data_IF_377515283093
#
_entry.id   IF_377515283093
#
_cell.length_a   1.000
_cell.length_b   1.000
_cell.length_c   1.000
_cell.angle_alpha   90.00
_cell.angle_beta   90.00
_cell.angle_gamma   90.00
#
_symmetry.space_group_name_H-M   'P 1'
#
loop_
_entity.id
_entity.type
_entity.pdbx_description
1 polymer ?
#
# COMPACT_ATOMS: atom_id res chain seq x y z
N UNK A 1 33.85 -32.12 0.32
CA UNK A 1 33.13 -31.01 2.05
C UNK A 1 33.25 -29.65 2.04
N UNK A 2 32.36 -29.11 1.59
CA UNK A 2 32.57 -27.41 2.17
C UNK A 2 32.85 -27.10 3.47
N UNK A 3 33.63 -26.66 3.60
CA UNK A 3 34.14 -25.87 5.06
C UNK A 3 33.27 -24.92 5.62
N UNK A 4 32.43 -24.80 6.84
CA UNK A 4 31.65 -24.52 7.38
C UNK A 4 32.34 -23.88 8.27
N UNK A 5 32.84 -21.80 7.84
CA UNK A 5 33.21 -21.47 9.03
C UNK A 5 31.94 -20.79 9.92
N UNK A 6 32.47 -20.94 11.51
CA UNK A 6 31.52 -20.75 12.75
C UNK A 6 31.65 -19.33 12.91
N UNK A 7 30.64 -18.88 12.71
CA UNK A 7 30.64 -16.73 13.00
C UNK A 7 29.36 -16.21 12.39
N UNK A 8 28.98 -16.58 11.18
CA UNK A 8 27.78 -15.78 10.21
C UNK A 8 26.51 -16.54 10.65
N UNK A 9 26.27 -16.01 12.14
CA UNK A 9 24.58 -16.39 12.28
C UNK A 9 23.61 -15.13 11.49
N UNK A 10 23.31 -15.03 10.34
CA UNK A 10 22.17 -14.41 9.72
C UNK A 10 21.36 -13.86 10.87
N UNK A 11 21.32 -12.86 11.79
CA UNK A 11 20.74 -12.33 12.71
C UNK A 11 19.91 -11.33 12.02
N UNK A 12 18.86 -11.57 10.74
CA UNK A 12 17.43 -11.81 10.28
C UNK A 12 16.70 -12.24 10.20
N UNK A 13 16.36 -13.19 11.60
CA UNK A 13 14.92 -13.28 12.16
C UNK A 13 14.27 -12.29 12.29
N UNK A 14 13.42 -11.47 11.49
CA UNK A 14 12.85 -10.63 11.60
C UNK A 14 12.13 -10.42 13.06
N UNK A 15 12.25 -9.59 13.91
CA UNK A 15 11.65 -9.83 15.65
C UNK A 15 10.24 -10.17 15.55
N UNK A 16 9.86 -9.73 14.65
CA UNK A 16 8.22 -9.17 14.31
C UNK A 16 7.30 -10.54 14.24
N UNK A 17 8.23 -11.49 13.16
CA UNK A 17 7.47 -12.73 12.36
C UNK A 17 7.84 -13.40 14.01
N UNK A 18 9.16 -13.57 14.68
CA UNK A 18 9.19 -14.40 15.92
C UNK A 18 7.67 -13.97 17.08
N UNK A 19 7.11 -12.42 16.91
CA UNK A 19 6.36 -11.91 18.16
C UNK A 19 5.17 -12.87 17.35
N UNK A 20 4.74 -12.17 16.15
CA UNK A 20 3.36 -12.89 15.64
C UNK A 20 3.42 -14.36 15.76
N UNK A 21 4.44 -15.37 15.32
CA UNK A 21 4.82 -16.87 15.93
C UNK A 21 4.30 -16.89 17.19
N UNK A 22 4.40 -16.54 18.24
CA UNK A 22 4.65 -16.77 19.37
C UNK A 22 3.22 -16.33 19.82
N UNK A 23 2.04 -15.28 19.12
CA UNK A 23 1.05 -14.42 19.66
C UNK A 23 -0.10 -15.42 18.84
N UNK A 24 0.55 -16.01 17.63
CA UNK A 24 -0.58 -16.38 16.95
C UNK A 24 -1.66 -17.46 17.36
N UNK A 25 -2.99 -17.38 17.23
CA UNK A 25 -4.18 -17.97 18.03
C UNK A 25 -4.62 -17.21 18.82
N UNK A 26 -3.70 -16.83 19.67
CA UNK A 26 -4.21 -16.50 21.34
C UNK A 26 -4.84 -14.43 21.30
N UNK A 27 -5.72 -14.66 22.51
CA UNK A 27 -6.98 -14.11 23.04
C UNK A 27 -5.76 -12.77 24.20
N UNK A 28 -6.02 -11.38 23.62
CA UNK A 28 -5.36 -10.40 24.50
C UNK A 28 -6.45 -10.29 26.25
N UNK A 29 -5.77 -10.37 27.12
CA UNK A 29 -5.79 -10.34 28.04
C UNK A 29 -5.53 -9.13 29.10
N UNK A 30 -6.07 -8.63 30.21
CA UNK A 30 -6.14 -7.20 30.88
C UNK A 30 -4.31 -7.90 32.14
N UNK A 31 -4.77 -8.69 32.76
CA UNK A 31 -4.42 -9.34 33.86
C UNK A 31 -3.65 -10.64 33.48
N UNK A 32 -3.85 -11.84 32.95
CA UNK A 32 -3.42 -13.33 33.01
C UNK A 32 -2.86 -13.37 31.67
N UNK A 33 -1.82 -14.44 31.46
CA UNK A 33 -1.04 -15.20 30.52
C UNK A 33 -1.26 -16.60 30.51
N UNK A 34 -1.22 -17.27 29.61
CA UNK A 34 -1.65 -18.76 29.66
C UNK A 34 -1.52 -19.02 28.06
N UNK A 35 -1.99 -20.38 27.51
CA UNK A 35 -1.80 -20.55 26.21
C UNK A 35 -2.66 -20.31 25.30
N UNK A 36 -3.74 -20.04 25.63
CA UNK A 36 -4.51 -19.24 24.95
C UNK A 36 -4.62 -17.68 25.12
N UNK A 37 -4.26 -17.26 26.11
CA UNK A 37 -4.23 -15.49 26.04
C UNK A 37 -2.75 -15.23 26.78
N UNK A 38 -2.25 -13.77 26.20
CA UNK A 38 -1.46 -12.96 26.06
C UNK A 38 -1.99 -11.58 26.91
N UNK A 39 -1.14 -10.86 27.71
CA UNK A 39 -1.18 -9.70 28.30
C UNK A 39 -0.20 -8.86 28.30
N UNK A 40 -0.22 -7.35 28.38
CA UNK A 40 0.18 -6.32 28.04
C UNK A 40 1.81 -6.58 28.25
N UNK A 41 2.37 -7.06 29.62
CA UNK A 41 3.56 -7.37 30.17
C UNK A 41 4.41 -8.15 29.79
N UNK A 42 4.06 -9.31 28.66
CA UNK A 42 5.04 -10.72 28.12
C UNK A 42 5.63 -9.40 26.94
N UNK A 43 4.61 -8.15 26.43
CA UNK A 43 5.32 -7.59 24.88
C UNK A 43 6.54 -7.02 25.01
N UNK A 44 7.12 -6.47 23.97
CA UNK A 44 8.74 -5.82 24.28
C UNK A 44 8.38 -4.49 24.73
N UNK A 45 9.27 -3.44 24.76
CA UNK A 45 9.23 -2.55 25.22
C UNK A 45 8.55 -1.30 24.39
N UNK A 46 8.47 -1.43 23.48
CA UNK A 46 8.13 -0.26 22.31
C UNK A 46 6.91 -1.44 21.55
N UNK A 47 5.29 -1.77 21.83
CA UNK A 47 4.46 -2.38 21.32
C UNK A 47 3.44 -1.24 21.60
N UNK A 48 2.38 -1.92 20.58
CA UNK A 48 0.80 -1.54 20.33
C UNK A 48 -0.20 -2.52 20.13
N UNK A 49 -1.08 -2.71 20.91
CA UNK A 49 -2.33 -3.71 20.83
C UNK A 49 -3.36 -2.75 20.31
N UNK A 50 -3.66 -2.76 19.33
CA UNK A 50 -4.38 -2.24 17.84
C UNK A 50 -5.88 -2.84 17.92
N UNK A 51 -7.21 -2.66 18.93
CA UNK A 51 -8.46 -3.29 18.85
C UNK A 51 -9.46 -2.88 17.15
N UNK A 52 -9.79 -3.75 16.94
CA UNK A 52 -10.55 -3.16 15.73
C UNK A 52 -11.47 -1.85 15.97
N UNK A 53 -11.16 -1.00 14.73
CA UNK A 53 -11.99 0.27 15.14
C UNK A 53 -11.03 1.30 15.82
N UNK A 54 -10.06 1.20 16.81
CA UNK A 54 -9.02 1.75 17.56
C UNK A 54 -8.35 2.90 16.42
N UNK A 55 -8.83 4.51 16.75
CA UNK A 55 -8.09 5.43 16.16
C UNK A 55 -6.94 4.97 16.31
N UNK A 56 -5.41 5.41 15.37
CA UNK A 56 -4.12 4.73 16.16
C UNK A 56 -3.39 5.94 15.32
N UNK A 57 -2.37 6.06 15.41
CA UNK A 57 -1.23 6.97 14.23
C UNK A 57 -0.80 5.67 13.06
N UNK A 58 -0.36 5.81 12.37
CA UNK A 58 -0.12 5.38 11.22
C UNK A 58 1.36 5.46 10.62
N UNK A 59 1.98 5.97 11.71
CA UNK A 59 3.30 6.08 11.48
C UNK A 59 3.83 4.45 11.98
N UNK A 60 5.03 4.10 10.76
CA UNK A 60 5.49 3.41 10.64
C UNK A 60 6.99 3.48 11.54
N UNK A 61 7.22 2.52 12.18
CA UNK A 61 8.40 2.70 13.41
C UNK A 61 8.77 0.75 13.68
N UNK A 62 9.41 0.53 12.82
CA UNK A 62 10.67 -0.88 12.51
C UNK A 62 10.63 -1.56 13.78
N UNK A 63 11.07 -0.53 15.14
CA UNK A 63 11.22 -1.15 16.27
C UNK A 63 10.34 -1.82 17.18
N UNK A 64 8.62 -1.23 16.58
CA UNK A 64 7.20 -1.12 17.73
C UNK A 64 6.64 -2.36 16.80
N UNK A 65 6.01 -3.03 17.96
CA UNK A 65 5.63 -4.43 17.97
C UNK A 65 3.71 -4.11 17.62
N UNK A 66 3.50 -3.94 16.31
CA UNK A 66 2.19 -4.02 16.47
C UNK A 66 1.42 -5.19 16.49
N UNK A 67 0.45 -5.59 17.29
CA UNK A 67 -0.04 -6.52 17.77
C UNK A 67 -1.67 -6.20 17.32
N UNK A 68 -2.30 -6.78 16.05
CA UNK A 68 -3.77 -6.59 15.36
C UNK A 68 -5.09 -7.17 16.79
N UNK A 69 -5.77 -6.89 16.81
CA UNK A 69 -7.08 -8.09 17.58
C UNK A 69 -8.21 -7.57 16.27
N UNK A 70 -8.67 -9.16 16.54
CA UNK A 70 -10.18 -9.23 15.42
C UNK A 70 -10.71 -9.02 16.28
N UNK A 71 -12.15 -8.59 16.03
CA UNK A 71 -13.98 -8.71 16.77
C UNK A 71 -14.10 -9.47 18.03
N UNK A 72 -13.16 -10.88 17.70
CA UNK A 72 -13.26 -11.59 18.98
C UNK A 72 -12.08 -11.42 20.36
N UNK A 73 -11.15 -10.14 20.52
CA UNK A 73 -10.22 -10.28 20.73
C UNK A 73 -9.12 -10.88 20.92
N UNK A 74 -9.02 -12.14 19.55
CA UNK A 74 -7.54 -12.41 19.22
C UNK A 74 -6.64 -11.96 18.45
N UNK A 75 -5.86 -12.85 18.41
CA UNK A 75 -4.56 -12.09 17.76
C UNK A 75 -5.40 -12.23 16.01
N UNK A 76 -5.19 -11.35 15.40
CA UNK A 76 -5.47 -10.74 13.25
C UNK A 76 -4.19 -11.02 13.09
N UNK A 77 -4.02 -12.04 11.90
CA UNK A 77 -2.69 -12.21 11.66
C UNK A 77 -3.45 -12.84 9.60
N UNK A 78 -2.48 -12.38 9.30
CA UNK A 78 -2.86 -12.72 7.43
C UNK A 78 -3.41 -14.13 7.48
N UNK A 79 -4.48 -14.20 6.47
CA UNK A 79 -5.02 -15.54 6.30
C UNK A 79 -4.23 -16.49 5.08
N UNK A 80 -4.76 -17.41 5.17
CA UNK A 80 -3.75 -18.15 3.67
C UNK A 80 -4.64 -17.70 2.77
N UNK A 81 -3.73 -17.83 0.88
CA UNK A 81 -4.16 -17.79 0.23
C UNK A 81 -5.34 -18.74 -0.56
N UNK A 82 -6.60 -17.45 -0.37
CA UNK A 82 -7.57 -18.45 -1.47
C UNK A 82 -7.87 -18.17 -2.65
N UNK A 83 -8.03 -18.96 -3.49
CA UNK A 83 -8.08 -18.92 -4.90
C UNK A 83 -9.91 -18.32 -5.44
N UNK A 84 -9.54 -17.05 -6.05
CA UNK A 84 -10.88 -16.20 -6.48
C UNK A 84 -11.44 -17.34 -7.74
N UNK A 85 -13.09 -16.86 -7.31
CA UNK A 85 -13.50 -17.57 -8.48
C UNK A 85 -13.34 -17.04 -9.95
N UNK A 86 -13.83 -17.75 -10.99
CA UNK A 86 -12.85 -16.67 -12.30
C UNK A 86 -14.21 -15.94 -12.89
N UNK A 87 -15.21 -15.84 -11.99
CA UNK A 87 -16.45 -14.78 -12.50
C UNK A 87 -16.00 -13.51 -11.85
N UNK A 88 -15.78 -13.63 -10.06
CA UNK A 88 -14.78 -12.46 -9.56
C UNK A 88 -13.66 -11.95 -10.22
N UNK A 89 -12.58 -12.88 -10.60
CA UNK A 89 -11.35 -12.54 -11.58
C UNK A 89 -11.75 -11.57 -12.67
N UNK A 90 -13.15 -12.38 -13.39
CA UNK A 90 -13.24 -11.47 -14.78
C UNK A 90 -13.70 -10.16 -14.10
N UNK A 91 -14.54 -9.89 -13.27
CA UNK A 91 -15.40 -8.67 -12.76
C UNK A 91 -13.99 -7.95 -12.49
N UNK A 92 -13.08 -8.31 -11.39
CA UNK A 92 -11.98 -7.95 -11.34
C UNK A 92 -11.35 -6.94 -11.88
N UNK A 93 -11.01 -7.81 -12.96
CA UNK A 93 -10.03 -7.19 -14.11
C UNK A 93 -10.67 -6.36 -14.85
N UNK A 94 -12.04 -6.70 -15.18
CA UNK A 94 -12.42 -5.60 -15.73
C UNK A 94 -12.69 -4.00 -15.02
N UNK A 95 -12.57 -4.33 -13.60
CA UNK A 95 -12.87 -2.55 -12.45
C UNK A 95 -11.57 -2.56 -12.62
N UNK A 96 -10.56 -3.27 -12.74
CA UNK A 96 -8.83 -2.48 -12.82
C UNK A 96 -8.90 -1.76 -14.29
N UNK A 97 -9.50 -2.20 -15.47
CA UNK A 97 -9.22 -1.30 -16.68
C UNK A 97 -9.66 -0.28 -16.81
N UNK A 98 -10.93 -0.49 -16.23
CA UNK A 98 -11.92 0.92 -15.58
C UNK A 98 -11.19 2.41 -15.14
N UNK A 99 -10.09 1.82 -13.87
CA UNK A 99 -9.51 2.53 -12.96
C UNK A 99 -8.24 2.70 -13.62
N UNK A 100 -7.33 1.90 -14.43
CA UNK A 100 -6.20 1.77 -15.30
C UNK A 100 -6.22 1.19 -16.59
N UNK A 101 -6.61 2.45 -17.38
CA UNK A 101 -7.28 2.56 -18.86
C UNK A 101 -5.61 2.07 -19.51
N UNK A 102 -4.68 2.66 -19.09
CA UNK A 102 -3.11 2.62 -19.09
C UNK A 102 -2.52 1.18 -18.90
N UNK A 103 -2.85 0.20 -18.28
CA UNK A 103 -2.92 -1.09 -18.36
C UNK A 103 -3.41 -1.92 -19.12
N UNK A 104 -4.59 -1.76 -19.77
CA UNK A 104 -5.17 -2.25 -21.43
C UNK A 104 -3.66 -3.24 -22.34
N UNK A 105 -2.54 -2.75 -22.21
CA UNK A 105 -1.99 -3.36 -23.34
C UNK A 105 -0.95 -4.31 -22.66
N UNK A 106 -0.95 -4.48 -21.57
CA UNK A 106 -0.07 -5.00 -20.24
C UNK A 106 -1.02 -6.01 -19.70
N UNK A 107 -2.65 -5.92 -19.91
CA UNK A 107 -3.34 -6.79 -18.74
C UNK A 107 -3.16 -8.90 -19.12
N UNK A 108 -2.81 -8.53 -20.37
CA UNK A 108 -2.73 -9.90 -20.17
C UNK A 108 -1.36 -10.73 -20.08
N UNK A 109 -0.37 -10.09 -19.66
CA UNK A 109 0.90 -9.99 -19.03
C UNK A 109 0.47 -9.89 -17.39
N UNK A 110 -0.08 -9.28 -17.41
CA UNK A 110 -0.27 -8.97 -15.34
C UNK A 110 -1.04 -10.13 -15.04
N UNK A 111 -2.38 -10.17 -15.46
CA UNK A 111 -3.48 -10.81 -15.12
C UNK A 111 -4.00 -11.97 -16.26
N UNK A 112 -2.93 -12.79 -16.88
CA UNK A 112 -3.88 -13.87 -17.73
C UNK A 112 -5.29 -13.98 -17.78
N UNK A 113 -6.18 -14.76 -18.71
CA UNK A 113 -7.51 -14.86 -17.93
C UNK A 113 -7.70 -16.44 -17.92
N UNK A 114 -6.33 -16.98 -18.00
CA UNK A 114 -6.88 -18.58 -17.55
C UNK A 114 -5.81 -18.31 -15.84
N UNK A 115 -5.16 -17.40 -15.67
CA UNK A 115 -4.70 -17.69 -14.37
C UNK A 115 -5.27 -17.82 -12.99
N UNK A 116 -4.75 -18.23 -11.99
CA UNK A 116 -5.82 -18.92 -11.31
C UNK A 116 -5.02 -17.61 -9.56
N UNK A 117 -5.76 -16.33 -10.09
CA UNK A 117 -5.59 -14.94 -9.18
C UNK A 117 -6.26 -15.66 -8.00
N UNK A 118 -5.45 -15.70 -6.77
CA UNK A 118 -5.95 -15.47 -5.28
C UNK A 118 -5.71 -14.46 -4.25
N UNK A 119 -6.69 -14.19 -3.12
CA UNK A 119 -6.97 -12.73 -2.36
C UNK A 119 -6.16 -14.18 -0.94
N UNK A 120 -5.71 -12.97 -0.32
CA UNK A 120 -4.90 -13.10 1.11
C UNK A 120 -5.92 -11.94 2.26
N UNK A 121 -6.53 -12.21 2.87
CA UNK A 121 -7.36 -11.37 3.79
C UNK A 121 -5.95 -10.67 4.58
N UNK A 122 -5.44 -9.87 5.40
CA UNK A 122 -4.44 -9.13 5.91
C UNK A 122 -5.24 -8.39 6.86
N UNK A 123 -4.41 -7.95 8.18
CA UNK A 123 -4.86 -6.91 9.10
C UNK A 123 -5.03 -5.85 8.97
N UNK A 124 -6.10 -5.46 9.73
CA UNK A 124 -7.09 -3.80 9.50
C UNK A 124 -7.81 -4.13 8.42
N UNK A 125 -8.32 -5.45 7.93
CA UNK A 125 -9.46 -5.59 7.07
C UNK A 125 -8.96 -5.18 5.33
N UNK A 126 -7.49 -5.17 5.43
CA UNK A 126 -6.96 -5.29 3.92
C UNK A 126 -7.02 -6.79 2.94
N UNK A 127 -7.13 -6.75 1.38
CA UNK A 127 -7.24 -7.51 1.04
C UNK A 127 -6.18 -7.53 0.10
N UNK A 128 -4.97 -8.47 -0.41
CA UNK A 128 -4.15 -8.54 -1.13
C UNK A 128 -4.73 -10.00 -2.11
N UNK A 129 -4.54 -9.18 -3.46
CA UNK A 129 -4.23 -10.04 -4.97
C UNK A 129 -3.22 -10.42 -5.26
N UNK A 130 -2.98 -11.96 -4.77
CA UNK A 130 -1.84 -12.35 -5.45
C UNK A 130 -1.74 -13.57 -6.60
N UNK A 131 -1.31 -13.55 -7.50
CA UNK A 131 -1.05 -13.84 -8.91
C UNK A 131 0.14 -15.39 -8.89
N UNK A 132 -0.10 -16.23 -8.40
CA UNK A 132 1.35 -17.41 -8.19
C UNK A 132 2.01 -16.65 -6.74
N UNK A 133 3.38 -16.36 -7.02
CA UNK A 133 3.88 -15.21 -5.69
C UNK A 133 3.80 -14.04 -5.87
N UNK A 134 3.57 -13.21 -7.17
CA UNK A 134 3.66 -11.84 -7.40
C UNK A 134 2.55 -11.07 -6.63
N UNK A 135 2.53 -10.00 -5.82
CA UNK A 135 1.79 -9.23 -5.07
C UNK A 135 1.41 -8.23 -6.05
N UNK A 136 -0.13 -8.04 -7.00
CA UNK A 136 -0.42 -7.42 -7.95
C UNK A 136 -1.60 -6.05 -7.24
N UNK A 137 -2.25 -5.89 -6.51
CA UNK A 137 -3.03 -4.96 -6.03
C UNK A 137 -3.33 -5.09 -4.31
N UNK A 138 -3.77 -4.74 -4.19
CA UNK A 138 -4.32 -4.43 -2.35
C UNK A 138 -5.46 -3.91 -2.75
N UNK A 139 -6.94 -4.09 -1.72
CA UNK A 139 -7.91 -3.10 -1.03
C UNK A 139 -7.96 -3.14 0.31
N UNK A 140 -8.35 -1.72 0.40
CA UNK A 140 -8.35 -1.65 1.95
C UNK A 140 -9.79 -1.41 2.19
N UNK A 141 -10.21 -1.68 3.81
CA UNK A 141 -11.63 -1.88 3.52
C UNK A 141 -12.28 -0.77 3.73
N UNK A 142 -11.83 0.50 4.07
CA UNK A 142 -12.18 1.93 4.31
C UNK A 142 -12.57 2.46 3.00
N UNK A 143 -12.03 1.69 1.83
CA UNK A 143 -11.64 2.53 0.26
C UNK A 143 -12.31 1.31 -0.58
N UNK A 144 -13.62 1.83 -1.35
CA UNK A 144 -14.06 0.82 -2.98
C UNK A 144 -12.86 0.57 -3.42
N UNK A 145 -11.43 1.72 -3.60
CA UNK A 145 -11.00 1.84 -4.62
C UNK A 145 -9.46 0.87 -4.39
N UNK A 146 -9.58 0.02 -5.63
CA UNK A 146 -8.45 -1.49 -5.57
C UNK A 146 -7.19 0.01 -5.87
N UNK A 147 -6.06 -0.46 -5.23
CA UNK A 147 -4.77 0.41 -5.42
C UNK A 147 -3.62 -0.65 -6.29
N UNK A 148 -2.66 -0.34 -6.85
CA UNK A 148 -1.35 -1.44 -7.47
C UNK A 148 -0.51 -1.66 -6.11
N UNK A 149 -0.21 -3.19 -6.32
CA UNK A 149 0.76 -2.72 -5.44
C UNK A 149 2.46 -2.34 -6.04
N UNK A 150 3.15 -1.82 -5.43
CA UNK A 150 4.47 -1.33 -5.17
C UNK A 150 5.35 -1.84 -6.44
N UNK A 151 5.57 -3.09 -6.16
CA UNK A 151 6.06 -4.12 -7.31
C UNK A 151 5.55 -4.11 -8.73
N UNK A 152 4.04 -4.26 -8.92
CA UNK A 152 3.68 -3.80 -10.14
C UNK A 152 3.69 -2.41 -11.08
N UNK A 153 3.52 -1.66 -10.01
CA UNK A 153 3.92 0.05 -10.48
C UNK A 153 5.59 0.35 -11.31
N UNK A 154 6.58 -0.23 -9.95
CA UNK A 154 7.51 -0.37 -10.93
C UNK A 154 7.92 -1.12 -11.94
N UNK A 155 7.05 -2.44 -12.17
CA UNK A 155 7.07 -2.38 -13.72
C UNK A 155 6.75 -2.18 -14.69
N UNK A 156 5.63 -1.54 -14.72
CA UNK A 156 4.53 -0.61 -15.71
C UNK A 156 4.40 1.18 -15.36
N UNK A 157 5.48 1.01 -14.95
CA UNK A 157 5.50 2.82 -13.94
C UNK A 157 4.73 3.95 -14.98
N UNK A 158 4.39 3.70 -16.18
CA UNK A 158 3.96 4.58 -16.93
C UNK A 158 2.05 4.29 -17.09
N UNK A 159 1.72 3.67 -16.29
CA UNK A 159 0.70 3.25 -16.45
C UNK A 159 -0.41 3.21 -15.45
N UNK A 160 -0.02 4.67 -14.46
CA UNK A 160 -0.61 4.75 -12.63
C UNK A 160 -0.34 6.60 -13.00
N UNK A 161 -1.81 7.06 -12.55
CA UNK A 161 -1.71 8.41 -12.24
C UNK A 161 -0.18 8.63 -11.39
N UNK A 162 0.47 9.91 -11.29
CA UNK A 162 1.83 10.08 -10.57
C UNK A 162 1.27 11.62 -10.28
N UNK A 163 1.60 11.48 -9.03
CA UNK A 163 2.23 13.13 -8.26
C UNK A 163 3.81 12.84 -8.08
N UNK A 164 4.51 14.25 -8.09
CA UNK A 164 5.95 14.23 -7.43
C UNK A 164 6.16 14.47 -6.25
N UNK A 165 6.62 14.56 -4.95
CA UNK A 165 7.15 14.77 -4.02
C UNK A 165 8.22 15.77 -4.30
N UNK A 166 8.71 16.59 -3.08
CA UNK A 166 10.10 17.38 -3.21
C UNK A 166 11.04 16.58 -1.88
N UNK A 167 11.88 16.74 -1.90
CA UNK A 167 12.97 15.71 -1.18
C UNK A 167 12.76 15.83 0.43
N UNK A 168 12.33 16.38 1.10
CA UNK A 168 12.10 16.99 2.34
C UNK A 168 11.02 15.93 2.75
N UNK A 169 9.79 15.79 2.01
CA UNK A 169 8.57 14.74 2.27
C UNK A 169 9.16 13.62 2.25
N UNK A 170 10.06 13.19 1.15
CA UNK A 170 10.47 11.57 1.19
C UNK A 170 10.70 10.59 2.31
N UNK A 171 11.43 11.35 3.58
CA UNK A 171 11.16 10.23 4.86
C UNK A 171 9.73 10.15 5.58
N UNK A 172 8.88 11.00 5.55
CA UNK A 172 8.24 11.21 5.99
C UNK A 172 7.28 10.42 5.34
N UNK A 173 7.24 10.10 4.20
CA UNK A 173 6.42 9.19 2.82
C UNK A 173 6.58 7.71 3.01
N UNK A 174 8.16 7.74 3.68
CA UNK A 174 8.59 6.37 4.22
C UNK A 174 8.63 5.85 5.29
N UNK A 175 8.16 6.82 5.98
CA UNK A 175 8.16 6.35 7.75
C UNK A 175 6.08 5.89 7.79
N UNK A 176 5.19 6.18 6.55
CA UNK A 176 4.14 5.68 6.68
C UNK A 176 2.88 7.07 7.04
N UNK A 177 3.89 8.07 6.97
CA UNK A 177 2.85 9.67 7.43
C UNK A 177 1.88 10.60 6.18
N UNK A 178 0.81 10.31 6.88
CA UNK A 178 -0.15 11.40 5.40
C UNK A 178 0.88 12.00 4.92
N UNK A 179 0.65 12.18 3.59
CA UNK A 179 1.34 13.22 2.29
C UNK A 179 0.54 14.43 2.52
N UNK A 180 1.42 15.73 3.28
CA UNK A 180 0.73 16.96 3.22
C UNK A 180 0.77 17.75 2.12
N UNK A 181 0.16 18.88 1.32
CA UNK A 181 -0.20 19.72 0.50
C UNK A 181 1.43 20.68 0.19
N UNK A 182 2.02 21.05 1.28
CA UNK A 182 3.27 21.49 0.98
C UNK A 182 4.86 20.32 0.59
N UNK A 183 4.39 19.41 0.51
CA UNK A 183 5.41 18.90 -0.58
C UNK A 183 5.27 17.97 -1.82
N UNK A 184 3.79 18.91 -1.91
CA UNK A 184 3.23 18.77 -3.77
C UNK A 184 3.44 20.35 -4.31
N UNK A 185 3.22 20.91 -3.86
CA UNK A 185 3.19 22.53 -4.11
C UNK A 185 4.87 23.25 -3.52
N UNK A 186 6.21 22.80 -3.30
CA UNK A 186 7.06 23.18 -3.48
C UNK A 186 7.53 23.04 -4.71
N UNK A 187 9.34 23.87 -4.76
CA UNK A 187 9.63 23.85 -5.92
C UNK A 187 9.87 22.44 -6.61
N UNK A 188 10.06 21.49 -5.50
CA UNK A 188 10.39 19.71 -6.13
C UNK A 188 9.49 19.15 -6.36
N UNK A 189 8.27 19.68 -5.77
CA UNK A 189 6.84 18.97 -5.79
C UNK A 189 6.13 19.10 -7.44
N UNK A 190 5.76 18.51 -7.75
CA UNK A 190 4.45 18.23 -9.56
C UNK A 190 3.60 17.48 -9.35
N UNK A 191 2.39 18.69 -9.32
CA UNK A 191 1.30 18.18 -9.36
C UNK A 191 1.12 18.59 -11.01
N UNK A 192 -0.71 17.84 -11.48
CA UNK A 192 -0.62 18.35 -12.80
C UNK A 192 -0.90 19.95 -12.83
N UNK A 193 -0.75 20.13 -14.55
CA UNK A 193 -0.44 21.69 -14.86
C UNK A 193 -1.66 21.92 -14.71
N UNK A 194 -1.55 23.70 -14.12
CA UNK A 194 -2.36 24.41 -13.59
C UNK A 194 -3.73 24.24 -15.52
N UNK A 195 -4.51 24.35 -14.98
CA UNK A 195 -5.02 24.37 -16.06
C UNK A 195 -5.88 23.14 -17.40
N UNK A 196 -5.50 22.09 -16.76
CA UNK A 196 -5.17 20.83 -16.76
C UNK A 196 -7.09 20.09 -16.69
N UNK A 197 -7.24 19.35 -17.88
CA UNK A 197 -8.82 18.87 -17.85
C UNK A 197 -8.71 18.37 -16.39
N UNK A 198 -9.93 19.14 -16.57
CA UNK A 198 -11.24 18.50 -14.95
C UNK A 198 -12.25 17.84 -14.90
N UNK A 199 -12.60 16.69 -14.46
CA UNK A 199 -13.15 16.12 -14.25
C UNK A 199 -13.22 14.88 -14.70
N UNK A 200 -14.00 13.11 -15.40
CA UNK A 200 -13.87 12.14 -15.34
C UNK A 200 -13.10 12.10 -16.87
N UNK A 201 -12.40 10.54 -17.21
CA UNK A 201 -11.86 10.45 -18.18
C UNK A 201 -12.61 10.51 -19.04
N UNK A 202 -12.41 11.38 -20.37
CA UNK A 202 -13.11 11.70 -21.28
C UNK A 202 -13.35 10.06 -22.38
N UNK A 203 -14.29 10.07 -22.69
CA UNK A 203 -14.72 8.18 -23.39
C UNK A 203 -14.48 8.76 -24.45
N UNK A 204 -13.42 7.43 -24.64
CA UNK A 204 -12.46 7.05 -25.96
C UNK A 204 -11.08 7.50 -25.71
N UNK A 205 -10.74 8.69 -24.59
CA UNK A 205 -9.44 9.51 -24.79
C UNK A 205 -8.44 9.14 -23.50
N UNK A 206 -9.31 7.59 -23.27
CA UNK A 206 -8.66 7.39 -21.07
C UNK A 206 -7.19 6.93 -22.26
N UNK A 207 -6.47 6.32 -23.04
CA UNK A 207 -4.95 5.97 -23.68
C UNK A 207 -4.20 7.08 -23.75
N UNK A 208 -5.10 8.49 -24.15
CA UNK A 208 -3.55 9.58 -24.20
C UNK A 208 -3.04 10.14 -22.52
N UNK A 209 -3.70 9.40 -21.69
CA UNK A 209 -2.84 9.76 -20.31
C UNK A 209 -1.86 9.35 -20.24
N UNK A 210 -0.84 10.74 -19.35
CA UNK A 210 0.28 10.55 -19.52
C UNK A 210 1.35 11.10 -18.72
N UNK A 211 3.01 11.43 -18.27
CA UNK A 211 3.26 11.97 -17.97
C UNK A 211 4.19 13.16 -19.12
N UNK A 212 4.43 14.23 -18.60
CA UNK A 212 4.77 14.93 -19.76
C UNK A 212 6.21 15.61 -18.96
N UNK A 213 6.69 16.44 -20.07
CA UNK A 213 8.54 16.46 -20.00
C UNK A 213 8.65 16.59 -18.87
N UNK A 214 7.88 17.23 -17.92
CA UNK A 214 8.58 18.18 -16.47
C UNK A 214 7.94 17.12 -15.55
N UNK A 215 7.42 16.10 -15.28
CA UNK A 215 6.97 15.06 -14.60
C UNK A 215 5.55 15.10 -14.16
N UNK A 216 4.99 16.07 -14.80
CA UNK A 216 3.14 15.94 -14.16
C UNK A 216 2.06 15.14 -15.09
N UNK A 217 1.22 15.04 -14.50
CA UNK A 217 0.47 13.96 -14.80
C UNK A 217 -0.57 14.98 -15.72
N UNK A 218 -1.07 14.34 -17.19
CA UNK A 218 -2.15 15.33 -18.36
C UNK A 218 -3.37 15.62 -17.95
N UNK A 219 -3.79 15.34 -16.79
CA UNK A 219 -5.13 15.83 -16.14
C UNK A 219 -5.01 15.81 -14.41
N UNK A 220 -6.10 16.95 -13.87
CA UNK A 220 -6.73 16.45 -12.71
C UNK A 220 -6.75 15.64 -12.26
N UNK A 221 -6.54 15.09 -11.22
CA UNK A 221 -7.30 14.03 -10.23
C UNK A 221 -7.85 14.42 -9.17
N UNK A 222 -9.16 13.44 -9.22
CA UNK A 222 -10.17 13.88 -8.07
C UNK A 222 -10.10 13.22 -6.66
N UNK A 223 -10.94 13.37 -5.84
CA UNK A 223 -11.17 12.82 -4.23
C UNK A 223 -11.41 11.16 -4.59
N UNK A 224 -10.41 10.42 -4.31
CA UNK A 224 -11.36 8.99 -3.86
C UNK A 224 -10.12 8.45 -5.51
N UNK A 225 -9.58 9.23 -6.13
CA UNK A 225 -8.45 8.61 -7.04
C UNK A 225 -7.43 8.24 -6.38
N UNK A 226 -6.75 6.94 -6.99
CA UNK A 226 -5.69 6.15 -6.96
C UNK A 226 -4.57 6.77 -7.67
N UNK A 227 -3.49 7.37 -6.41
CA UNK A 227 -2.16 7.91 -7.20
C UNK A 227 -0.82 7.20 -6.71
N UNK A 228 0.19 7.32 -7.45
CA UNK A 228 1.38 6.89 -7.24
C UNK A 228 2.33 8.38 -7.02
N UNK A 229 3.16 7.91 -6.10
CA UNK A 229 3.85 8.74 -5.59
C UNK A 229 5.38 8.68 -5.89
N UNK A 230 5.93 9.43 -6.59
CA UNK A 230 7.18 10.10 -7.40
C UNK A 230 8.37 11.18 -6.19
N UNK A 231 9.17 10.70 -6.29
CA UNK A 231 10.15 11.19 -5.48
C UNK A 231 10.92 12.02 -5.99
N UNK A 232 11.26 13.51 -6.30
CA UNK A 232 12.55 14.36 -6.54
C UNK A 232 13.50 13.90 -6.80
N UNK A 233 14.56 13.34 -7.71
CA UNK A 233 15.53 12.65 -8.13
C UNK A 233 15.62 11.25 -7.84
N UNK A 234 14.49 10.59 -7.81
CA UNK A 234 14.20 8.87 -7.87
C UNK A 234 13.42 9.12 -9.16
N UNK A 235 13.89 7.58 -9.41
CA UNK A 235 13.35 6.76 -10.89
C UNK A 235 12.38 5.93 -10.52
N UNK A 236 12.51 5.45 -9.18
CA UNK A 236 11.42 4.31 -9.06
C UNK A 236 10.11 5.29 -8.15
N UNK A 237 8.49 4.54 -8.22
CA UNK A 237 8.19 4.89 -7.05
C UNK A 237 8.02 5.25 -5.68
N UNK A 238 7.54 5.91 -4.51
CA UNK A 238 8.29 5.86 -3.14
C UNK A 238 6.74 5.08 -2.51
N UNK A 239 5.70 5.19 -2.97
CA UNK A 239 4.63 5.03 -2.57
C UNK A 239 3.10 5.25 -3.02
N UNK A 240 2.12 4.96 -3.01
CA UNK A 240 0.85 4.46 -3.50
C UNK A 240 -0.50 4.47 -2.71
N UNK A 241 -1.15 5.47 -3.19
CA UNK A 241 -2.66 6.01 -2.19
C UNK A 241 -3.58 6.31 -2.83
N UNK A 242 -4.76 7.00 -2.14
CA UNK A 242 -5.63 7.45 -2.24
C UNK A 242 -5.65 8.83 -2.32
N UNK A 243 -6.55 9.92 -3.26
CA UNK A 243 -6.27 11.31 -2.79
C UNK A 243 -7.03 11.39 -2.07
N UNK A 244 -7.19 12.15 -1.06
CA UNK A 244 -8.42 12.95 -0.13
C UNK A 244 -8.54 14.31 -0.30
N UNK A 245 -8.56 15.25 -1.03
CA UNK A 245 -8.34 16.35 -2.19
C UNK A 245 -7.98 16.28 -3.16
N UNK A 246 -8.48 17.18 -4.25
CA UNK A 246 -8.11 17.39 -5.50
C UNK A 246 -7.37 17.96 -5.95
N UNK A 247 -6.73 17.38 -7.38
CA UNK A 247 -5.12 17.84 -7.20
C UNK A 247 -5.46 19.38 -7.78
N UNK A 248 -6.17 20.54 -7.53
CA UNK A 248 -6.60 21.56 -8.46
C UNK A 248 -6.46 22.63 -6.74
N UNK A 249 -7.53 21.93 -5.88
CA UNK A 249 -7.58 22.53 -4.20
C UNK A 249 -6.08 22.09 -4.28
N UNK A 250 -5.21 21.46 -4.18
CA UNK A 250 -4.19 21.29 -3.42
C UNK A 250 -3.41 22.25 -3.69
N UNK A 251 -3.54 22.71 -5.20
CA UNK A 251 -2.46 23.53 -5.58
C UNK A 251 -3.10 25.27 -5.24
N UNK A 252 -4.28 25.09 -5.47
CA UNK A 252 -4.91 26.68 -4.64
C UNK A 252 -5.04 27.11 -3.38
N UNK A 253 -5.01 25.30 -2.21
CA UNK A 253 -4.56 25.94 -1.08
C UNK A 253 -3.37 26.22 -0.64
N UNK A 254 -2.41 24.98 -0.98
CA UNK A 254 -0.98 24.62 -0.20
C UNK A 254 -1.30 24.44 0.92
N UNK A 255 -2.24 23.69 1.42
CA UNK A 255 -2.40 23.17 2.52
C UNK A 255 -3.26 21.96 2.80
N UNK A 256 -2.67 21.40 4.02
CA UNK A 256 -4.29 20.54 4.10
C UNK A 256 -3.59 18.80 3.68
N UNK A 257 -4.04 17.86 4.29
CA UNK A 257 -3.98 16.14 3.58
C UNK A 257 -3.88 16.61 2.11
N UNK A 258 -3.19 15.44 1.44
CA UNK A 258 -3.38 15.20 0.21
C UNK A 258 -3.40 13.82 -0.11
N UNK A 259 -2.77 12.62 0.21
CA UNK A 259 -2.74 11.37 0.42
C UNK A 259 -2.75 10.86 1.63
N UNK A 260 -3.30 9.66 2.39
CA UNK A 260 -4.02 8.89 3.21
C UNK A 260 -3.55 7.61 2.90
N UNK A 261 -3.21 6.64 3.98
CA UNK A 261 -3.14 5.31 3.95
C UNK A 261 -2.07 4.87 2.52
N UNK A 262 -1.17 5.48 2.59
CA UNK A 262 -0.23 4.93 1.80
C UNK A 262 0.57 3.38 1.68
N UNK A 263 0.39 2.52 0.56
CA UNK A 263 1.95 1.68 0.75
C UNK A 263 2.88 1.96 0.15
N UNK A 264 4.11 1.65 1.01
CA UNK A 264 4.85 2.40 0.60
C UNK A 264 6.38 1.41 0.50
N UNK A 265 7.72 1.61 -0.13
CA UNK A 265 8.52 1.17 -0.32
C UNK A 265 9.19 0.67 1.73
N UNK A 266 9.39 -0.66 1.54
CA UNK A 266 9.82 -0.85 2.91
C UNK A 266 8.80 -1.35 4.36
N UNK A 267 7.45 -0.84 3.84
CA UNK A 267 6.56 -0.96 4.75
C UNK A 267 6.09 -2.79 4.66
N UNK A 268 5.04 -2.97 5.72
CA UNK A 268 4.98 -4.34 5.82
C UNK A 268 4.29 -5.13 4.93
N UNK A 269 3.85 -4.51 3.83
CA UNK A 269 3.38 -4.58 3.03
C UNK A 269 4.36 -5.18 1.78
N UNK A 270 5.51 -4.24 1.67
CA UNK A 270 6.15 -4.64 0.75
C UNK A 270 7.25 -5.46 1.26
N UNK A 271 7.53 -5.76 2.16
CA UNK A 271 8.37 -6.49 2.78
C UNK A 271 7.77 -8.37 3.01
N UNK A 272 6.49 -8.04 2.88
CA UNK A 272 5.46 -9.67 2.84
C UNK A 272 6.11 -10.39 2.19
N UNK A 273 5.80 -11.78 2.40
CA UNK A 273 6.29 -13.07 1.51
C UNK A 273 5.32 -12.87 0.98
N UNK A 274 4.85 -13.98 -0.41
CA UNK A 274 3.69 -14.30 -0.66
C UNK A 274 3.90 -15.66 -1.30
N UNK A 275 4.84 -15.94 -0.94
CA UNK A 275 4.82 -17.55 -1.78
C UNK A 275 3.89 -18.44 -0.69
#
# INVERSE_FOLDING_TARGET
>A
MPLVVPGVTTASSNKTEEWQNKLMGKKFSESESNETMFCKKDLPEQHRVIKPGQLVTKDFNEDRLNVHLDDSGAVSSPSPKQKLKSSVQRSLRQSLLATYPLLTPHIDEILPKKASLSSMKLTDRNTLYVLDTEPLFYQQDVSSTILPHLRLVHRFPQSFPTIRIDRGAIRFVLSGATLMAPGLTSKGGRLPREGAHKGPLEEGREMDQRVDDEGRWSRELEVGEPVVIMAEGKQEACAVGTLVAPTDEVKAKGKGPVVEDAHFLGDGLWKMSTE
#
